data_IF_451423166225
#
_entry.id   IF_451423166225
#
_cell.length_a   1.000
_cell.length_b   1.000
_cell.length_c   1.000
_cell.angle_alpha   90.00
_cell.angle_beta   90.00
_cell.angle_gamma   90.00
#
_symmetry.space_group_name_H-M   'P 1'
#
loop_
_entity.id
_entity.type
_entity.pdbx_description
1 polymer ?
#
# COMPACT_ATOMS: atom_id res chain seq x y z
N UNK A 1 -12.11 2.13 -6.72
CA UNK A 1 -13.69 2.77 -7.97
C UNK A 1 -13.95 1.24 -8.16
N UNK A 2 -15.12 1.00 -8.40
CA UNK A 2 -15.67 -0.12 -9.34
C UNK A 2 -16.03 -0.08 -10.18
N UNK A 3 -15.43 -0.88 -11.47
CA UNK A 3 -15.54 -0.42 -12.59
C UNK A 3 -16.81 -1.86 -13.25
N UNK A 4 -17.87 -1.83 -13.42
CA UNK A 4 -18.98 -3.23 -13.98
C UNK A 4 -18.13 -3.99 -15.26
N UNK A 5 -17.13 -3.43 -16.09
CA UNK A 5 -16.87 -3.77 -16.64
C UNK A 5 -16.08 -5.04 -16.74
N UNK A 6 -14.97 -4.84 -15.59
CA UNK A 6 -13.49 -5.32 -15.08
C UNK A 6 -13.97 -5.98 -13.49
N UNK A 7 -14.78 -5.91 -12.71
CA UNK A 7 -15.31 -6.79 -11.88
C UNK A 7 -14.19 -5.57 -10.62
N UNK A 8 -13.95 -6.62 -9.42
CA UNK A 8 -13.17 -5.62 -8.15
C UNK A 8 -11.27 -6.03 -9.11
N UNK A 9 -10.69 -6.08 -10.23
CA UNK A 9 -9.40 -6.31 -10.97
C UNK A 9 -9.29 -4.69 -10.40
N UNK A 10 -10.07 -4.02 -11.06
CA UNK A 10 -8.96 -2.47 -11.31
C UNK A 10 -8.81 -1.98 -9.60
N UNK A 11 -9.69 -2.50 -8.56
CA UNK A 11 -9.84 -1.89 -7.34
C UNK A 11 -8.23 -2.79 -6.59
N UNK A 12 -8.49 -3.98 -6.76
CA UNK A 12 -7.10 -4.45 -6.35
C UNK A 12 -5.68 -4.17 -6.78
N UNK A 13 -5.62 -4.01 -8.91
CA UNK A 13 -4.60 -3.18 -9.04
C UNK A 13 -4.09 -1.85 -8.43
N UNK A 14 -5.45 -1.23 -8.12
CA UNK A 14 -5.09 -0.47 -7.37
C UNK A 14 -4.10 0.16 -5.99
N UNK A 15 -4.91 -1.07 -5.13
CA UNK A 15 -4.36 -1.48 -3.68
C UNK A 15 -2.66 -1.68 -4.05
N UNK A 16 -3.07 -3.18 -5.30
CA UNK A 16 -1.57 -3.16 -4.87
C UNK A 16 -0.02 -2.30 -5.52
N UNK A 17 -0.87 -1.17 -6.67
CA UNK A 17 0.21 -0.06 -7.15
C UNK A 17 0.40 0.73 -6.02
N UNK A 18 -0.50 1.30 -5.11
CA UNK A 18 -0.63 2.17 -4.26
C UNK A 18 -0.10 2.08 -3.47
N UNK A 19 -0.38 0.85 -2.88
CA UNK A 19 0.28 0.69 -1.31
C UNK A 19 0.94 -0.95 -1.08
N UNK A 20 0.65 -2.01 -1.30
CA UNK A 20 1.47 -3.02 -1.36
C UNK A 20 2.97 -2.95 -2.09
N UNK A 21 2.93 -2.22 -3.36
CA UNK A 21 4.40 -2.30 -4.00
C UNK A 21 5.18 -1.12 -3.32
N UNK A 22 4.73 0.14 -2.85
CA UNK A 22 5.39 1.26 -2.19
C UNK A 22 5.90 0.35 -0.57
N UNK A 23 4.95 -0.11 -0.03
CA UNK A 23 5.07 -1.26 1.36
C UNK A 23 6.76 -1.73 1.22
N UNK A 24 6.34 -2.53 0.19
CA UNK A 24 7.51 -4.22 -0.01
C UNK A 24 8.62 -3.02 -0.66
N UNK A 25 8.54 -2.03 -0.87
CA UNK A 25 10.44 -1.11 -0.87
C UNK A 25 10.88 -0.94 0.15
N UNK A 26 9.91 -0.77 0.84
CA UNK A 26 10.45 0.19 2.72
C UNK A 26 10.82 -1.28 3.20
N UNK A 27 10.29 -2.54 3.18
CA UNK A 27 10.41 -3.63 3.75
C UNK A 27 11.81 -4.21 3.14
N UNK A 28 12.31 -4.23 2.13
CA UNK A 28 13.31 -4.68 1.57
C UNK A 28 14.52 -3.75 1.78
N UNK A 29 14.21 -2.37 1.82
CA UNK A 29 14.87 -1.46 2.31
C UNK A 29 15.58 -1.55 3.80
N UNK A 30 15.08 -2.66 4.66
CA UNK A 30 15.09 -2.61 5.83
C UNK A 30 14.12 -1.31 6.86
N UNK A 31 13.20 -0.95 6.47
CA UNK A 31 12.45 0.37 7.34
C UNK A 31 11.89 -0.71 7.97
N UNK A 32 10.88 -1.65 7.73
CA UNK A 32 10.18 -2.80 8.32
C UNK A 32 10.48 -4.02 8.04
N UNK A 33 10.45 -4.50 9.47
CA UNK A 33 10.48 -6.02 9.30
C UNK A 33 9.40 -6.41 9.95
N UNK A 34 9.35 -8.04 10.24
CA UNK A 34 8.38 -9.30 10.61
C UNK A 34 8.26 -8.74 12.03
N UNK A 35 6.70 -8.54 12.42
CA UNK A 35 6.09 -8.19 14.14
C UNK A 35 6.08 -6.71 14.13
N UNK A 36 6.79 -5.63 12.86
CA UNK A 36 6.12 -4.72 12.82
C UNK A 36 4.48 -4.20 12.70
N UNK A 37 3.98 -3.58 13.42
CA UNK A 37 2.78 -2.76 13.21
C UNK A 37 3.11 -1.50 12.27
N UNK A 38 2.52 -1.79 11.17
CA UNK A 38 2.43 -0.39 10.21
C UNK A 38 1.41 0.47 10.22
N UNK A 39 1.36 1.55 10.26
CA UNK A 39 0.36 2.24 9.97
C UNK A 39 0.46 2.99 8.82
N UNK A 40 -0.57 2.82 8.23
CA UNK A 40 -0.79 3.39 6.96
C UNK A 40 -1.76 4.91 6.38
N UNK A 41 -1.14 6.31 5.96
CA UNK A 41 -1.80 7.13 6.24
C UNK A 41 -1.44 7.45 4.40
N UNK A 42 -3.07 8.62 4.36
CA UNK A 42 -2.56 9.27 2.87
C UNK A 42 -1.92 10.79 3.59
N UNK A 43 -1.34 11.09 2.73
CA UNK A 43 -0.36 12.76 2.99
C UNK A 43 -0.08 13.41 0.80
N UNK A 44 -0.97 14.19 0.92
CA UNK A 44 -0.67 14.96 -0.47
C UNK A 44 -0.36 14.18 -1.67
N UNK A 45 -1.73 13.35 -1.59
CA UNK A 45 -1.64 12.52 -2.55
C UNK A 45 -0.77 10.91 -2.67
N UNK A 46 0.07 11.15 -1.41
CA UNK A 46 1.01 9.67 -1.39
C UNK A 46 0.41 8.98 -0.09
N UNK A 47 0.71 7.52 -0.02
CA UNK A 47 0.52 6.77 0.88
C UNK A 47 1.55 6.84 1.45
N UNK A 48 1.53 7.37 3.11
CA UNK A 48 3.27 7.54 3.68
C UNK A 48 2.56 5.86 5.13
N UNK A 49 4.07 5.19 5.62
CA UNK A 49 4.07 4.06 6.12
C UNK A 49 4.47 4.76 7.38
N UNK A 50 4.09 4.48 8.50
CA UNK A 50 5.12 4.52 9.72
C UNK A 50 4.64 3.11 10.67
N UNK A 51 5.72 3.13 11.71
CA UNK A 51 5.58 2.26 12.46
C UNK A 51 5.03 2.96 13.83
N UNK A 52 4.41 1.89 14.54
CA UNK A 52 3.13 2.20 15.51
C UNK A 52 4.43 2.42 16.76
#
# INVERSE_FOLDING_TARGET
GFDPIYGARPLKRAIQQEMENPLAREILAGNFVAGDTVHVAEKNRKMTFSKR
#
